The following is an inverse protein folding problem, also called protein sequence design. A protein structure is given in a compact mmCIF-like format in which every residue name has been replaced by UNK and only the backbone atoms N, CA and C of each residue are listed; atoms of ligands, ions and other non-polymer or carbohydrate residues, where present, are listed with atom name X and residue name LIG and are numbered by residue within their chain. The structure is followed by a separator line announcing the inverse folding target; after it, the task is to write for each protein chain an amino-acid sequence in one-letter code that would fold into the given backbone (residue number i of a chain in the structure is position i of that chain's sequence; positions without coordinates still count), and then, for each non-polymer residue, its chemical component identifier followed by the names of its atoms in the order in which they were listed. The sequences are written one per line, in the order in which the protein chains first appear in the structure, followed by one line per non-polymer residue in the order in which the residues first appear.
data_IF_595948335902
#
_entry.id   IF_595948335902
#
_cell.length_a   1.000
_cell.length_b   1.000
_cell.length_c   1.000
_cell.angle_alpha   90.00
_cell.angle_beta   90.00
_cell.angle_gamma   90.00
#
_symmetry.space_group_name_H-M   'P 1'
#
loop_
_entity.id
_entity.type
_entity.pdbx_description
1 polymer ?
#
# COMPACT_ATOMS: atom_id res chain seq x y z
N UNK A 1 13.82 6.52 7.80
CA UNK A 1 13.76 6.08 6.11
C UNK A 1 12.55 4.81 6.21
N UNK A 2 11.90 5.06 5.00
CA UNK A 2 10.96 4.42 4.95
C UNK A 2 10.92 3.59 3.18
N UNK A 3 11.56 2.01 3.21
CA UNK A 3 11.21 1.42 2.19
C UNK A 3 9.87 1.03 1.24
N UNK A 4 8.93 1.42 1.76
CA UNK A 4 7.97 1.07 1.42
C UNK A 4 6.59 2.02 1.68
N UNK A 5 5.69 2.48 1.14
CA UNK A 5 4.72 3.44 1.31
C UNK A 5 3.24 2.27 0.95
N UNK A 6 3.08 1.54 1.95
CA UNK A 6 1.30 0.81 2.01
C UNK A 6 0.35 1.86 1.91
N UNK A 7 -0.50 2.21 0.48
CA UNK A 7 -1.99 2.30 0.62
C UNK A 7 -2.65 1.63 1.25
N UNK A 8 -3.74 1.99 2.46
CA UNK A 8 -4.64 1.29 2.34
C UNK A 8 -5.87 2.80 2.27
N UNK A 9 -6.80 1.84 1.52
CA UNK A 9 -7.73 2.89 1.57
C UNK A 9 -9.19 1.69 1.71
N UNK A 10 -10.07 2.27 2.80
CA UNK A 10 -11.46 1.63 2.93
C UNK A 10 -12.52 2.08 3.29
N UNK A 11 -13.33 1.87 2.62
CA UNK A 11 -14.75 2.49 2.48
C UNK A 11 -15.23 1.55 3.32
N UNK A 12 -15.80 2.23 4.78
CA UNK A 12 -16.22 1.59 5.67
C UNK A 12 -18.17 1.19 4.90
N UNK A 13 -18.34 0.34 6.40
CA UNK A 13 -19.93 -0.40 6.38
C UNK A 13 -20.64 0.56 6.83
N UNK A 14 -22.06 0.72 6.27
CA UNK A 14 -22.74 2.21 7.49
C UNK A 14 -22.47 1.94 8.41
N UNK A 15 -22.14 1.92 9.70
CA UNK A 15 -22.74 2.36 10.77
C UNK A 15 -21.74 2.71 12.20
N UNK A 16 -20.98 3.70 12.15
CA UNK A 16 -20.73 4.46 13.46
C UNK A 16 -19.63 3.57 14.54
N UNK A 17 -18.51 3.58 14.06
CA UNK A 17 -17.89 2.60 14.73
C UNK A 17 -16.32 3.61 14.43
N UNK A 18 -15.30 4.42 15.35
CA UNK A 18 -14.37 5.35 14.48
C UNK A 18 -12.58 4.05 14.81
N UNK A 19 -12.34 3.76 13.70
CA UNK A 19 -11.58 2.44 13.45
C UNK A 19 -9.94 3.96 13.55
N UNK A 20 -9.64 3.97 15.27
CA UNK A 20 -8.40 4.12 15.28
C UNK A 20 -7.39 3.58 14.57
N UNK A 21 -6.56 4.46 14.17
CA UNK A 21 -5.26 3.23 13.21
C UNK A 21 -4.05 3.18 14.30
N UNK A 22 -3.41 2.57 14.93
CA UNK A 22 -2.85 2.30 15.43
C UNK A 22 -1.53 1.36 14.29
N UNK A 23 -0.21 1.91 14.23
CA UNK A 23 0.86 1.08 13.86
C UNK A 23 1.42 -0.10 13.53
N UNK A 24 1.01 -0.76 12.51
CA UNK A 24 1.02 -2.07 11.99
C UNK A 24 1.98 -2.32 11.49
N UNK A 25 3.34 -3.54 12.50
CA UNK A 25 4.63 -3.53 12.11
C UNK A 25 4.27 -4.68 11.68
N UNK A 26 4.52 -5.05 10.22
CA UNK A 26 3.98 -6.18 9.38
C UNK A 26 5.10 -7.13 9.13
N UNK A 27 5.42 -8.11 10.44
CA UNK A 27 6.30 -9.12 10.71
C UNK A 27 5.03 -10.26 9.79
N UNK A 28 5.66 -11.34 9.56
CA UNK A 28 4.87 -12.59 9.21
C UNK A 28 4.00 -13.09 9.76
N UNK A 29 3.12 -12.97 10.60
CA UNK A 29 2.26 -13.33 11.34
C UNK A 29 0.46 -12.21 10.77
N UNK A 30 0.67 -12.06 10.04
CA UNK A 30 -0.21 -10.97 9.20
C UNK A 30 -1.20 -11.75 8.28
N UNK A 31 -1.78 -13.09 7.77
CA UNK A 31 -2.31 -14.16 6.78
C UNK A 31 -3.44 -13.75 7.26
N UNK A 32 -3.75 -13.82 8.86
CA UNK A 32 -5.33 -13.99 9.25
C UNK A 32 -6.05 -12.66 8.59
N UNK A 33 -5.50 -11.61 8.86
CA UNK A 33 -6.49 -9.87 8.63
C UNK A 33 -6.99 -9.71 7.23
N UNK A 34 -6.53 -9.75 6.47
CA UNK A 34 -7.40 -10.09 5.40
C UNK A 34 -7.86 -11.03 4.72
N UNK A 35 -7.54 -12.25 5.46
CA UNK A 35 -8.72 -13.29 5.56
C UNK A 35 -9.86 -13.00 5.97
N UNK A 36 -9.42 -12.53 7.30
CA UNK A 36 -11.06 -11.79 8.20
C UNK A 36 -12.24 -11.51 7.61
N UNK A 37 -10.99 -10.07 6.63
CA UNK A 37 -11.98 -9.15 6.11
C UNK A 37 -12.85 -9.86 4.91
N UNK A 38 -12.36 -10.55 4.51
CA UNK A 38 -13.11 -11.69 3.27
C UNK A 38 -14.05 -12.49 3.86
N UNK A 39 -13.95 -13.43 4.63
CA UNK A 39 -14.26 -14.24 5.13
C UNK A 39 -15.48 -14.13 6.16
N UNK A 40 -14.94 -12.60 6.85
CA UNK A 40 -16.32 -12.52 8.16
C UNK A 40 -16.89 -11.06 7.61
N UNK A 41 -16.25 -10.49 6.70
CA UNK A 41 -16.98 -8.91 6.44
C UNK A 41 -17.46 -9.17 4.88
N UNK A 42 -17.66 -10.36 4.46
CA UNK A 42 -17.96 -9.96 2.61
C UNK A 42 -17.16 -8.66 1.88
N UNK A 43 -16.23 -8.41 2.74
CA UNK A 43 -14.91 -7.32 1.93
C UNK A 43 -14.51 -7.83 0.57
N UNK A 44 -13.56 -6.73 0.17
CA UNK A 44 -12.43 -7.14 -1.01
C UNK A 44 -11.19 -6.48 -0.54
N UNK A 45 -10.32 -7.01 -1.73
CA UNK A 45 -8.79 -6.92 -1.32
C UNK A 45 -8.26 -6.76 -2.26
N UNK A 46 -7.77 -5.53 -2.99
CA UNK A 46 -7.24 -5.66 -4.00
C UNK A 46 -6.00 -5.12 -4.15
N UNK A 47 -4.76 -5.87 -4.30
CA UNK A 47 -3.53 -6.24 -4.27
C UNK A 47 -3.04 -5.23 -5.70
N UNK A 48 -2.20 -4.54 -5.79
CA UNK A 48 -0.88 -3.69 -6.57
C UNK A 48 0.28 -3.98 -6.25
N UNK A 49 0.96 -4.70 -7.06
CA UNK A 49 1.71 -4.84 -7.55
C UNK A 49 2.26 -6.50 -6.76
N UNK A 50 3.20 -6.29 -5.63
CA UNK A 50 4.01 -7.40 -5.35
C UNK A 50 3.10 -7.75 -3.87
N UNK A 51 2.11 -7.29 -3.25
CA UNK A 51 1.55 -7.49 -1.95
C UNK A 51 0.63 -8.81 -2.45
N UNK A 52 0.52 -9.65 -3.47
CA UNK A 52 -0.39 -10.50 -3.62
C UNK A 52 0.88 -11.78 -3.13
N UNK A 53 1.78 -11.57 -3.71
CA UNK A 53 3.30 -12.23 -3.74
C UNK A 53 3.39 -12.33 -2.53
N UNK A 54 3.77 -11.55 -1.45
CA UNK A 54 3.87 -11.77 -0.47
C UNK A 54 3.01 -12.19 0.75
N UNK A 55 1.66 -11.83 0.55
CA UNK A 55 0.98 -12.75 1.42
C UNK A 55 0.92 -14.27 0.51
N UNK A 56 1.26 -14.55 -0.16
CA UNK A 56 1.19 -16.01 -0.46
C UNK A 56 -0.40 -16.13 -1.41
N UNK A 57 -1.38 -15.32 -1.54
CA UNK A 57 -2.58 -14.84 -2.29
C UNK A 57 -3.52 -15.07 -1.56
N UNK A 58 -3.12 -15.20 0.29
CA UNK A 58 -4.14 -15.48 1.66
C UNK A 58 -5.19 -14.03 1.44
N UNK A 59 -6.10 -14.00 1.55
CA UNK A 59 -7.32 -12.99 1.72
C UNK A 59 -7.09 -11.89 0.26
N UNK A 60 -6.59 -12.55 -0.83
CA UNK A 60 -6.76 -11.20 -1.97
C UNK A 60 -8.12 -11.76 -2.55
N UNK A 61 -8.89 -11.00 -3.18
CA UNK A 61 -9.90 -10.57 -3.93
C UNK A 61 -9.37 -10.65 -5.21
N UNK A 62 -8.28 -9.58 -5.64
CA UNK A 62 -8.09 -9.24 -6.61
C UNK A 62 -6.70 -8.97 -6.86
N UNK A 63 -6.27 -9.23 -7.87
CA UNK A 63 -4.87 -8.75 -8.05
C UNK A 63 -4.18 -8.12 -9.40
N UNK A 64 -3.44 -6.96 -9.20
CA UNK A 64 -3.32 -6.13 -10.29
C UNK A 64 -1.71 -6.15 -10.22
N UNK A 65 -1.14 -6.07 -11.72
CA UNK A 65 -0.07 -6.56 -11.47
C UNK A 65 0.88 -4.89 -12.07
N UNK A 66 1.49 -4.53 -11.42
CA UNK A 66 2.25 -3.06 -11.76
C UNK A 66 3.56 -3.21 -11.90
N UNK A 67 4.77 -2.33 -12.48
CA UNK A 67 5.84 -2.32 -11.73
C UNK A 67 6.44 -1.16 -12.04
N UNK A 68 6.92 0.06 -11.24
CA UNK A 68 7.80 1.45 -11.79
C UNK A 68 7.23 1.72 -10.64
N UNK A 69 7.25 2.75 -9.97
CA UNK A 69 6.30 4.30 -9.19
C UNK A 69 5.09 4.74 -9.91
N UNK A 70 5.22 5.29 -11.19
CA UNK A 70 4.08 5.33 -12.02
C UNK A 70 2.97 4.55 -12.21
N UNK A 71 3.54 3.16 -12.79
CA UNK A 71 2.52 2.72 -13.08
C UNK A 71 1.80 1.99 -11.94
N UNK A 72 2.48 1.82 -10.82
CA UNK A 72 1.70 1.39 -9.37
C UNK A 72 1.07 2.56 -8.95
N UNK A 73 1.50 3.52 -8.84
CA UNK A 73 0.34 4.68 -8.64
C UNK A 73 -0.87 4.96 -9.53
N UNK A 74 -0.78 4.49 -11.08
CA UNK A 74 -2.19 4.88 -11.84
C UNK A 74 -2.93 3.78 -11.80
N UNK A 75 -2.40 2.07 -11.24
CA UNK A 75 -2.98 1.20 -10.98
C UNK A 75 -4.01 1.35 -9.69
N UNK A 76 -2.86 1.88 -8.55
CA UNK A 76 -3.52 2.26 -7.29
C UNK A 76 -4.88 3.56 -7.63
N UNK A 77 -5.10 4.49 -8.32
CA UNK A 77 -5.76 5.25 -8.68
C UNK A 77 -6.99 4.98 -9.36
N UNK A 78 -6.81 3.55 -10.04
CA UNK A 78 -7.79 3.11 -11.08
C UNK A 78 -8.43 2.42 -9.82
N UNK A 79 -7.73 1.29 -9.19
CA UNK A 79 -8.51 0.27 -8.10
C UNK A 79 -9.65 1.23 -7.40
N UNK A 80 -8.83 2.57 -6.56
CA UNK A 80 -9.69 2.97 -5.60
C UNK A 80 -11.05 3.35 -6.54
N UNK A 81 -10.61 4.20 -7.82
CA UNK A 81 -12.24 4.72 -8.56
C UNK A 81 -13.05 3.63 -8.81
N UNK A 82 -12.37 2.10 -8.65
CA UNK A 82 -13.25 0.66 -9.60
C UNK A 82 -14.03 -0.03 -7.35
N UNK A 83 -13.16 0.98 -6.58
CA UNK A 83 -12.90 0.13 -5.45
C UNK A 83 -14.69 0.66 -5.03
N UNK A 84 -15.71 -0.71 -4.75
CA UNK A 84 -16.94 -0.34 -3.62
C UNK A 84 -16.65 -0.05 -2.55
N UNK A 85 -17.99 0.17 -1.82
CA UNK A 85 -17.83 0.13 -0.25
C UNK A 85 -17.11 -1.51 0.45
N UNK A 86 -16.49 -1.43 1.54
CA UNK A 86 -15.76 -2.58 2.34
C UNK A 86 -14.67 -3.27 1.12
N UNK A 87 -14.17 -2.01 0.33
CA UNK A 87 -13.13 -2.98 -0.46
C UNK A 87 -11.47 -2.32 0.30
N UNK A 88 -10.61 -2.93 0.35
CA UNK A 88 -9.20 -2.48 0.44
C UNK A 88 -8.20 -2.47 -0.98
N UNK A 89 -7.86 -1.35 -1.32
CA UNK A 89 -6.77 -1.21 -2.19
C UNK A 89 -6.01 -0.90 -1.60
N UNK A 90 -4.57 -2.21 -1.75
CA UNK A 90 -3.61 -2.64 -1.14
C UNK A 90 -2.29 -2.44 -1.95
N UNK A 91 -1.72 -1.38 -1.90
CA UNK A 91 -0.21 -1.22 -2.49
C UNK A 91 0.99 -0.88 -2.20
N UNK A 92 2.07 -1.58 -3.04
CA UNK A 92 3.29 -2.01 -2.24
C UNK A 92 4.49 -1.29 -3.13
N UNK A 93 4.73 -0.16 -2.97
CA UNK A 93 5.82 1.05 -3.69
C UNK A 93 7.16 -0.13 -3.75
N UNK A 94 7.33 -1.10 -4.14
CA UNK A 94 8.79 -1.58 -4.47
C UNK A 94 9.63 -1.11 -4.76
N UNK A 95 9.91 -0.13 -5.46
CA UNK A 95 11.28 0.58 -5.91
C UNK A 95 11.82 1.49 -4.91
N UNK A 96 11.29 1.83 -4.10
CA UNK A 96 12.59 2.36 -2.93
C UNK A 96 13.05 1.52 -2.07
N UNK A 97 12.71 -0.24 -2.46
CA UNK A 97 13.72 -1.30 -1.76
C UNK A 97 14.34 -1.79 -2.94
N UNK A 98 13.73 -2.05 -4.27
CA UNK A 98 14.64 -2.68 -5.11
C UNK A 98 15.36 -2.29 -5.89
N UNK A 99 15.03 -1.16 -6.56
CA UNK A 99 15.37 -0.31 -7.49
C UNK A 99 16.47 0.77 -6.88
N UNK A 100 16.12 1.37 -5.73
CA UNK A 100 17.22 2.65 -5.11
C UNK A 100 17.90 2.30 -3.93
N UNK A 101 17.06 1.52 -2.87
CA UNK A 101 17.52 1.24 -1.67
C UNK A 101 18.69 0.69 -1.27
N UNK A 102 18.07 -1.09 -1.98
CA UNK A 102 19.78 -1.59 -2.28
C UNK A 102 20.69 -1.57 -3.07
N UNK A 103 20.20 -1.03 -3.89
CA UNK A 103 21.21 -0.18 -5.37
C UNK A 103 22.07 1.03 -4.69
N UNK A 104 21.77 1.32 -3.49
CA UNK A 104 22.47 2.79 -2.79
C UNK A 104 22.66 4.11 -4.00
N UNK A 105 21.32 4.14 -4.66
CA UNK A 105 21.27 5.22 -5.46
C UNK A 105 20.23 6.21 -4.42
N UNK A 106 21.16 7.03 -4.20
CA UNK A 106 20.56 8.39 -3.16
C UNK A 106 20.10 9.25 -4.33
N UNK A 107 19.99 9.90 -5.94
CA UNK A 107 19.68 10.66 -6.13
C UNK A 107 18.23 9.81 -7.28
N UNK A 108 18.16 8.29 -6.82
CA UNK A 108 17.15 7.85 -7.73
C UNK A 108 16.15 7.63 -6.21
N UNK A 109 16.55 7.69 -4.97
CA UNK A 109 15.70 7.38 -4.01
C UNK A 109 14.67 8.78 -3.50
N UNK A 110 15.77 9.86 -3.98
CA UNK A 110 15.26 10.93 -3.65
C UNK A 110 14.12 11.72 -4.31
N UNK A 111 14.38 11.44 -5.94
CA UNK A 111 13.66 11.51 -7.17
C UNK A 111 12.19 10.78 -6.90
N UNK A 112 12.45 9.36 -6.63
CA UNK A 112 11.35 8.64 -6.00
C UNK A 112 10.39 9.21 -4.76
N UNK A 113 11.39 9.39 -3.88
CA UNK A 113 9.88 10.55 -3.08
C UNK A 113 9.21 11.77 -2.44
N UNK A 114 9.94 12.29 -3.93
CA UNK A 114 9.49 13.76 -4.66
C UNK A 114 8.28 13.21 -5.47
N UNK A 115 8.10 12.26 -6.45
CA UNK A 115 7.51 12.17 -7.51
C UNK A 115 6.52 11.85 -6.55
N UNK A 116 6.66 10.88 -5.81
CA UNK A 116 5.31 10.46 -4.89
C UNK A 116 4.98 11.10 -3.89
N UNK A 117 5.84 11.96 -3.10
CA UNK A 117 5.02 13.33 -3.00
C UNK A 117 3.94 14.12 -3.55
N UNK A 118 4.29 14.36 -4.97
CA UNK A 118 3.27 15.18 -5.78
C UNK A 118 2.46 14.65 -6.61
N UNK A 119 2.54 13.15 -6.34
CA UNK A 119 0.82 12.22 -6.86
C UNK A 119 0.20 12.18 -5.75
N UNK A 120 0.62 12.56 -4.49
CA UNK A 120 0.07 12.00 -3.06
C UNK A 120 -1.34 13.01 -3.13
N UNK A 121 -1.46 14.15 -3.99
CA UNK A 121 -2.60 14.94 -3.34
C UNK A 121 -4.17 14.31 -4.91
N UNK A 122 -3.31 13.56 -5.80
CA UNK A 122 -3.96 12.43 -6.72
C UNK A 122 -4.99 11.23 -5.95
N UNK A 123 -4.34 10.56 -4.66
CA UNK A 123 -5.15 9.96 -4.29
C UNK A 123 -5.42 10.26 -2.99
N UNK A 124 -5.50 11.77 -2.46
CA UNK A 124 -6.30 12.25 -1.68
C UNK A 124 -7.71 12.87 -2.16
N UNK A 125 -7.60 13.29 -3.23
CA UNK A 125 -8.61 13.42 -3.95
C UNK A 125 -9.71 12.51 -4.18
N UNK A 126 -9.58 11.56 -4.05
CA UNK A 126 -10.51 10.36 -4.37
C UNK A 126 -10.95 10.00 -2.99
N UNK A 127 -11.02 9.99 -2.03
CA UNK A 127 -11.44 9.54 -0.65
C UNK A 127 -12.57 10.02 -0.25
N UNK A 128 -13.49 9.28 0.41
CA UNK A 128 -14.43 9.94 0.81
C UNK A 128 -14.45 10.30 2.50
N UNK A 129 -15.11 11.21 2.75
CA UNK A 129 -15.71 11.31 4.24
C UNK A 129 -15.24 10.10 5.51
N UNK A 130 -15.54 9.23 4.64
CA UNK A 130 -15.13 8.12 5.72
C UNK A 130 -14.17 6.96 5.06
N UNK A 131 -13.71 7.33 4.31
CA UNK A 131 -12.81 6.62 3.73
C UNK A 131 -10.68 6.89 4.73
N UNK A 132 -10.57 5.72 4.85
CA UNK A 132 -9.13 6.15 5.75
C UNK A 132 -8.10 5.35 4.63
N UNK A 133 -7.51 6.94 5.19
CA UNK A 133 -5.74 6.55 4.22
C UNK A 133 -4.66 6.24 5.05
N UNK A 134 -3.88 5.00 4.68
CA UNK A 134 -2.65 4.47 5.62
C UNK A 134 -1.95 4.65 4.83
N UNK A 135 -0.71 5.12 5.27
CA UNK A 135 0.62 5.32 4.52
C UNK A 135 1.77 5.13 5.68
N UNK A 136 3.01 3.80 5.03
CA UNK A 136 3.39 2.84 6.06
C UNK A 136 4.40 2.17 5.45
N UNK A 137 5.75 1.80 6.16
CA UNK A 137 6.54 1.33 5.84
C UNK A 137 6.43 0.04 6.25
N UNK A 138 7.38 -0.97 6.08
CA UNK A 138 7.44 -2.37 6.46
C UNK A 138 9.21 -3.00 7.36
N UNK A 139 10.01 -1.77 6.49
CA UNK A 139 11.49 -1.57 7.01
C UNK A 139 11.95 -0.08 6.31
N UNK A 140 13.58 0.05 6.50
CA UNK A 140 14.42 0.74 5.97
C UNK A 140 15.26 0.27 4.93
N UNK A 141 15.26 1.02 4.18
CA UNK A 141 16.61 0.62 3.18
C UNK A 141 17.07 1.78 2.56
N UNK A 142 18.28 1.83 3.62
CA UNK A 142 19.01 3.22 3.72
C UNK A 142 20.20 3.46 2.55
N UNK A 143 20.03 4.07 1.64
CA UNK A 143 20.73 4.33 0.49
C UNK A 143 21.93 4.70 0.60
N UNK A 144 22.19 5.22 1.74
CA UNK A 144 23.72 5.62 1.97
C UNK A 144 24.40 5.33 3.21
N UNK A 145 23.70 3.64 3.72
CA UNK A 145 24.40 3.01 4.75
C UNK A 145 25.37 2.09 4.35
N UNK A 146 26.75 1.87 4.72
CA UNK A 146 28.05 1.22 4.58
C UNK A 146 28.23 0.58 5.55
N UNK A 147 28.27 -0.97 5.27
CA UNK A 147 28.69 -1.73 6.33
C UNK A 147 30.16 -0.82 6.55
N UNK A 148 30.98 -1.30 7.82
CA UNK A 148 32.31 -0.82 8.59
C UNK A 148 32.44 -2.31 8.68
#
# INVERSE_FOLDING_TARGET
MLSLVRLLATKPVTSSVPVTVTTWLLSRQHRPCCRKLVDEKHGQVVSVGKIADIYANCGITKKVKATGLDALFDATIKEMKEAGDNTIVFTNFVDFDSSWGHRRDVAGYAAGLELFDRRLPELMSLLRDDDILILTADHGCDPTWTRY
#
